data_IF_764908755926
#
_entry.id   IF_764908755926
#
_cell.length_a   1.000
_cell.length_b   1.000
_cell.length_c   1.000
_cell.angle_alpha   90.00
_cell.angle_beta   90.00
_cell.angle_gamma   90.00
#
_symmetry.space_group_name_H-M   'P 1'
#
loop_
_entity.id
_entity.type
_entity.pdbx_description
1 polymer ?
#
# COMPACT_ATOMS: atom_id res chain seq x y z
N UNK A 1 -14.14 -22.89 -38.84
CA UNK A 1 -14.41 -20.96 -39.78
C UNK A 1 -15.61 -21.06 -38.91
N UNK A 2 -16.42 -20.30 -38.24
CA UNK A 2 -15.50 -18.95 -38.09
C UNK A 2 -16.17 -18.80 -36.47
N UNK A 3 -14.94 -18.08 -35.68
CA UNK A 3 -14.87 -17.84 -34.64
C UNK A 3 -15.36 -15.85 -34.30
N UNK A 4 -16.40 -15.14 -33.99
CA UNK A 4 -17.17 -14.36 -34.07
C UNK A 4 -15.69 -13.42 -32.56
N UNK A 5 -15.25 -12.97 -32.89
CA UNK A 5 -14.29 -11.85 -31.77
C UNK A 5 -14.74 -10.54 -32.10
N UNK A 6 -15.47 -10.51 -30.80
CA UNK A 6 -15.93 -8.75 -31.32
C UNK A 6 -14.28 -7.73 -30.28
N UNK A 7 -13.95 -7.55 -31.40
CA UNK A 7 -12.99 -6.62 -30.91
C UNK A 7 -13.72 -5.22 -31.10
N UNK A 8 -14.15 -5.03 -29.62
CA UNK A 8 -13.88 -3.67 -29.05
C UNK A 8 -12.86 -2.59 -28.98
N UNK A 9 -12.19 -2.17 -30.50
CA UNK A 9 -11.39 -1.52 -30.97
C UNK A 9 -11.95 0.19 -30.30
N UNK A 10 -10.92 0.10 -28.72
CA UNK A 10 -11.63 1.62 -28.63
C UNK A 10 -10.74 2.48 -29.50
N UNK A 11 -11.31 3.75 -30.49
CA UNK A 11 -10.58 4.61 -31.16
C UNK A 11 -9.99 5.63 -30.58
N UNK A 12 -8.81 6.20 -30.68
CA UNK A 12 -7.98 6.92 -30.31
C UNK A 12 -7.95 7.48 -28.30
N UNK A 13 -6.45 6.54 -28.30
CA UNK A 13 -5.98 7.41 -26.93
C UNK A 13 -4.48 8.32 -28.02
N UNK A 14 -4.90 9.54 -28.64
CA UNK A 14 -3.67 10.03 -29.37
C UNK A 14 -3.15 10.99 -28.54
N UNK A 15 -1.72 10.99 -28.56
CA UNK A 15 -1.08 12.26 -28.09
C UNK A 15 0.04 11.29 -26.75
N UNK A 16 1.42 10.88 -26.96
CA UNK A 16 2.26 10.52 -25.77
C UNK A 16 2.32 12.04 -24.74
N UNK A 17 1.18 11.97 -23.84
CA UNK A 17 1.40 12.95 -22.76
C UNK A 17 2.79 12.75 -21.99
N UNK A 18 3.39 13.54 -22.09
CA UNK A 18 4.71 13.82 -20.82
C UNK A 18 4.16 13.81 -19.64
N UNK A 19 4.50 12.97 -19.23
CA UNK A 19 3.89 12.78 -17.53
C UNK A 19 5.35 13.25 -16.47
N UNK A 20 4.47 14.06 -15.82
CA UNK A 20 5.80 14.55 -14.34
C UNK A 20 4.61 13.94 -13.33
N UNK A 21 5.33 13.11 -12.31
CA UNK A 21 5.43 13.21 -10.71
C UNK A 21 6.72 13.30 -10.01
N UNK A 22 6.08 13.45 -8.71
CA UNK A 22 6.61 13.28 -7.56
C UNK A 22 6.46 12.85 -6.77
N UNK A 23 7.51 12.91 -5.76
CA UNK A 23 6.96 12.31 -3.90
C UNK A 23 7.82 13.36 -3.10
N UNK A 24 6.78 13.42 -2.21
CA UNK A 24 8.02 14.28 -0.77
C UNK A 24 7.90 13.39 0.32
N UNK A 25 8.72 13.18 1.12
CA UNK A 25 8.40 12.60 2.39
C UNK A 25 9.15 13.29 3.34
N UNK A 26 8.60 13.02 4.38
CA UNK A 26 9.51 13.50 5.89
C UNK A 26 8.94 12.52 7.10
N UNK A 27 10.10 12.63 8.01
CA UNK A 27 9.65 11.32 9.06
C UNK A 27 10.57 12.47 10.45
N UNK A 28 9.98 12.64 11.48
CA UNK A 28 10.42 12.92 12.66
C UNK A 28 10.33 11.53 14.10
N UNK A 29 11.50 12.03 14.62
CA UNK A 29 11.51 10.61 15.34
C UNK A 29 12.34 11.03 16.75
N UNK A 30 11.51 10.50 17.96
CA UNK A 30 12.75 11.00 19.01
C UNK A 30 13.55 10.79 19.19
N UNK A 31 14.08 11.28 20.24
CA UNK A 31 16.45 10.67 20.68
C UNK A 31 15.74 9.23 21.09
N UNK A 32 14.81 9.02 21.72
CA UNK A 32 15.10 7.41 22.30
C UNK A 32 14.43 6.23 20.97
N UNK A 33 14.19 7.22 19.99
CA UNK A 33 13.88 6.05 18.60
C UNK A 33 12.67 5.00 19.12
N UNK A 34 11.94 5.87 20.03
CA UNK A 34 10.45 4.60 20.22
C UNK A 34 9.22 5.50 19.79
N UNK A 35 9.13 6.53 19.20
CA UNK A 35 8.13 6.98 18.79
C UNK A 35 8.27 7.91 17.32
N UNK A 36 8.04 7.93 16.20
CA UNK A 36 8.11 7.98 14.53
C UNK A 36 6.76 8.11 14.34
N UNK A 37 6.90 9.53 13.54
CA UNK A 37 6.00 10.51 12.38
C UNK A 37 6.39 10.00 11.32
N UNK A 38 6.01 9.46 10.25
CA UNK A 38 6.27 9.68 8.82
C UNK A 38 5.11 9.83 8.27
N UNK A 39 5.15 11.11 6.98
CA UNK A 39 4.35 11.51 6.07
C UNK A 39 4.68 11.62 4.57
N UNK A 40 4.06 11.19 3.58
CA UNK A 40 4.49 10.93 2.35
C UNK A 40 3.65 12.07 1.52
N UNK A 41 3.61 13.04 0.49
CA UNK A 41 2.96 13.17 -0.05
C UNK A 41 3.09 12.65 -1.98
N UNK A 42 2.28 12.22 -2.47
CA UNK A 42 2.73 11.82 -4.08
C UNK A 42 1.96 12.85 -5.10
N UNK A 43 2.29 12.95 -5.66
CA UNK A 43 1.86 13.58 -7.17
C UNK A 43 1.80 13.05 -8.11
N UNK A 44 1.19 13.35 -9.60
CA UNK A 44 1.38 13.09 -11.09
C UNK A 44 0.48 14.33 -12.24
N UNK A 45 1.12 14.32 -13.03
CA UNK A 45 0.27 15.16 -13.82
C UNK A 45 -0.42 13.89 -14.95
N UNK A 46 -0.94 12.96 -14.64
CA UNK A 46 -1.07 11.94 -15.81
C UNK A 46 -2.62 12.11 -15.39
N UNK A 47 -2.93 11.57 -17.16
CA UNK A 47 -4.57 11.60 -17.20
C UNK A 47 -5.27 10.72 -16.80
N UNK A 48 -5.72 9.86 -16.12
CA UNK A 48 -6.77 8.60 -15.89
C UNK A 48 -7.70 8.86 -16.31
N UNK A 49 -8.63 8.04 -17.03
CA UNK A 49 -10.18 7.51 -17.73
C UNK A 49 -10.59 6.66 -16.48
N UNK A 50 -12.41 6.96 -16.27
CA UNK A 50 -13.20 6.47 -15.94
C UNK A 50 -14.43 6.52 -16.68
N UNK A 51 -15.26 5.37 -16.53
CA UNK A 51 -16.85 4.95 -17.16
C UNK A 51 -18.22 5.84 -17.02
N UNK A 52 -18.21 6.63 -17.36
CA UNK A 52 -19.19 7.47 -16.83
C UNK A 52 -20.72 6.65 -17.39
N UNK A 53 -21.36 6.16 -16.53
CA UNK A 53 -22.67 5.49 -16.65
C UNK A 53 -23.66 6.24 -17.25
N UNK A 54 -23.89 7.44 -16.80
CA UNK A 54 -24.74 7.99 -17.14
C UNK A 54 -24.97 8.64 -18.11
N UNK A 55 -23.73 8.90 -18.81
CA UNK A 55 -23.74 9.68 -20.13
C UNK A 55 -23.15 8.83 -20.94
N UNK A 56 -22.92 7.55 -20.46
CA UNK A 56 -22.34 6.60 -21.62
C UNK A 56 -21.05 6.48 -22.34
N UNK A 57 -19.95 7.07 -21.50
CA UNK A 57 -18.76 7.71 -22.17
C UNK A 57 -18.03 7.46 -20.90
N UNK A 58 -16.25 7.26 -22.26
CA UNK A 58 -15.25 7.72 -20.82
C UNK A 58 -14.65 9.29 -20.88
N UNK A 59 -14.62 9.32 -19.60
CA UNK A 59 -13.47 10.72 -18.77
C UNK A 59 -12.71 10.82 -18.47
N UNK A 60 -12.01 11.80 -18.76
CA UNK A 60 -10.71 11.82 -18.48
C UNK A 60 -10.82 12.59 -17.12
N UNK A 61 -9.68 12.58 -16.09
CA UNK A 61 -9.64 13.03 -14.74
C UNK A 61 -8.17 13.27 -14.45
N UNK A 62 -7.63 14.07 -13.66
CA UNK A 62 -6.42 14.32 -13.28
C UNK A 62 -6.23 12.80 -12.03
N UNK A 63 -5.08 12.40 -12.13
CA UNK A 63 -4.60 11.38 -11.09
C UNK A 63 -4.87 12.16 -9.44
N UNK A 64 -5.13 11.34 -8.59
CA UNK A 64 -5.47 12.17 -7.84
C UNK A 64 -3.97 12.55 -6.99
N UNK A 65 -4.09 13.17 -5.75
CA UNK A 65 -2.68 13.48 -4.85
C UNK A 65 -3.09 12.55 -3.74
N UNK A 66 -1.72 11.87 -3.38
CA UNK A 66 -2.24 10.75 -2.35
C UNK A 66 -1.20 11.52 -1.36
N UNK A 67 -1.65 11.49 -0.01
CA UNK A 67 -1.27 11.67 0.95
C UNK A 67 -1.14 10.80 2.01
N UNK A 68 0.02 10.34 2.52
CA UNK A 68 -0.07 8.87 3.95
C UNK A 68 0.62 9.38 4.83
N UNK A 69 0.42 9.20 5.97
CA UNK A 69 0.86 9.51 7.05
C UNK A 69 1.06 8.33 8.39
N UNK A 70 2.43 8.10 9.07
CA UNK A 70 1.86 7.23 9.91
C UNK A 70 2.31 7.39 11.63
N UNK A 71 2.14 7.22 12.45
CA UNK A 71 2.80 7.62 13.54
C UNK A 71 2.36 5.99 14.46
N UNK A 72 4.13 5.73 15.05
CA UNK A 72 4.78 4.57 15.27
C UNK A 72 5.02 4.61 16.26
N UNK A 73 4.55 4.12 17.22
CA UNK A 73 5.17 3.91 18.27
C UNK A 73 5.62 2.42 18.83
N UNK A 74 6.58 2.29 19.59
CA UNK A 74 7.49 1.36 19.97
C UNK A 74 7.56 1.15 21.59
N UNK A 75 7.42 -0.49 21.85
CA UNK A 75 7.33 -0.63 23.69
C UNK A 75 8.17 -1.92 23.50
N UNK A 76 8.58 -1.82 25.06
CA UNK A 76 8.80 -3.08 25.39
C UNK A 76 10.50 -3.47 24.51
N UNK A 77 10.85 -2.79 25.00
CA UNK A 77 12.56 -2.57 24.11
C UNK A 77 12.79 -2.92 22.65
N UNK A 78 11.51 -2.96 21.46
CA UNK A 78 11.27 -2.81 20.37
C UNK A 78 10.33 -3.98 20.19
N UNK A 79 10.67 -4.65 21.31
CA UNK A 79 9.14 -6.04 20.66
C UNK A 79 7.85 -6.14 20.35
N UNK A 80 7.03 -4.69 20.72
CA UNK A 80 5.53 -4.26 20.62
C UNK A 80 5.67 -3.39 19.54
N UNK A 81 5.32 -3.38 18.73
CA UNK A 81 4.95 -1.95 17.99
C UNK A 81 3.63 -1.38 17.77
N UNK A 82 3.09 -0.52 17.90
CA UNK A 82 1.54 0.32 17.95
C UNK A 82 1.58 1.35 16.53
N UNK A 83 1.37 1.29 15.42
CA UNK A 83 0.88 2.26 14.43
C UNK A 83 -0.35 2.75 13.76
N UNK A 84 -0.52 4.03 13.54
CA UNK A 84 -1.74 4.51 13.25
C UNK A 84 -1.44 4.74 12.38
N UNK A 85 -1.70 4.37 10.56
CA UNK A 85 -2.04 4.91 9.47
C UNK A 85 -2.99 5.46 8.89
N UNK A 86 -2.81 6.77 8.52
CA UNK A 86 -3.74 7.95 7.62
C UNK A 86 -3.49 8.05 6.31
N UNK A 87 -4.32 7.27 4.79
CA UNK A 87 -4.28 7.67 3.48
C UNK A 87 -5.30 8.66 3.11
N UNK A 88 -4.83 9.51 2.62
CA UNK A 88 -5.50 10.51 2.13
C UNK A 88 -5.32 10.54 0.56
N UNK A 89 -6.50 10.60 -0.30
CA UNK A 89 -6.37 10.51 -1.63
C UNK A 89 -7.45 11.64 -2.31
N UNK A 90 -7.06 12.75 -2.60
CA UNK A 90 -7.60 14.05 -3.43
C UNK A 90 -7.59 14.39 -4.50
N UNK A 91 -8.81 14.03 -5.27
CA UNK A 91 -9.11 14.23 -6.87
C UNK A 91 -9.27 15.79 -6.73
N UNK A 92 -8.67 16.36 -7.75
CA UNK A 92 -8.53 17.60 -7.96
C UNK A 92 -9.71 18.80 -8.48
N UNK A 93 -9.55 17.94 -9.26
CA UNK A 93 -10.94 17.87 -10.45
C UNK A 93 -12.53 17.07 -10.68
N UNK A 94 -12.33 16.66 -9.01
CA UNK A 94 -13.89 16.27 -9.05
C UNK A 94 -14.06 16.05 -7.36
N UNK A 95 -15.09 16.54 -6.90
CA UNK A 95 -15.80 16.53 -6.15
C UNK A 95 -15.47 15.22 -5.46
N UNK A 96 -14.42 14.48 -5.34
CA UNK A 96 -14.81 13.31 -4.61
C UNK A 96 -13.13 13.23 -3.87
N UNK A 97 -13.19 12.70 -2.32
CA UNK A 97 -12.55 12.43 -1.37
C UNK A 97 -12.45 11.17 -1.06
N UNK A 98 -10.62 10.73 -0.97
CA UNK A 98 -10.73 8.98 0.12
C UNK A 98 -10.19 9.37 0.95
N UNK A 99 -10.58 8.72 1.97
CA UNK A 99 -9.66 8.87 3.70
C UNK A 99 -10.04 7.43 4.02
N UNK A 100 -8.67 6.81 3.84
CA UNK A 100 -8.78 5.50 4.90
C UNK A 100 -7.95 5.90 6.63
N UNK A 101 -8.34 4.97 7.51
CA UNK A 101 -7.57 4.97 8.68
C UNK A 101 -6.96 3.70 8.99
N UNK A 102 -6.08 3.08 9.32
CA UNK A 102 -5.75 2.09 10.31
C UNK A 102 -4.57 1.87 10.98
N UNK A 103 -5.24 1.64 12.43
CA UNK A 103 -4.72 1.52 13.86
C UNK A 103 -4.13 0.19 12.94
N UNK A 104 -3.19 -0.16 13.30
CA UNK A 104 -2.26 -1.76 13.54
C UNK A 104 -0.97 -2.12 14.65
N UNK A 105 -1.12 -2.88 15.00
CA UNK A 105 0.02 -3.36 15.85
C UNK A 105 1.18 -4.89 15.44
N UNK A 106 2.00 -4.32 15.66
CA UNK A 106 3.10 -5.97 15.88
C UNK A 106 3.63 -6.40 17.20
N UNK A 107 3.96 -7.49 17.57
CA UNK A 107 4.24 -7.59 18.67
C UNK A 107 4.84 -9.09 18.68
N UNK A 108 6.28 -9.27 19.22
CA UNK A 108 7.40 -10.45 18.93
C UNK A 108 7.31 -11.22 20.59
N UNK A 109 6.02 -12.28 19.98
CA UNK A 109 6.22 -13.42 21.48
C UNK A 109 6.84 -14.12 21.77
N UNK A 110 7.68 -14.27 20.45
CA UNK A 110 9.27 -15.14 20.90
C UNK A 110 10.00 -14.71 19.88
N UNK A 111 11.83 -14.55 20.20
CA UNK A 111 12.54 -14.13 19.19
C UNK A 111 12.35 -14.79 17.78
N UNK A 112 11.62 -15.78 17.83
CA UNK A 112 11.21 -16.34 16.66
C UNK A 112 9.74 -16.22 15.80
N UNK A 113 8.97 -15.71 16.51
CA UNK A 113 7.46 -15.34 16.23
C UNK A 113 7.10 -13.84 16.23
N UNK A 114 6.33 -13.19 15.52
CA UNK A 114 6.07 -12.14 15.53
C UNK A 114 4.64 -12.41 15.07
N UNK A 115 3.84 -11.52 15.17
CA UNK A 115 2.31 -11.74 15.06
C UNK A 115 2.29 -9.86 14.54
N UNK A 116 1.07 -10.14 13.77
CA UNK A 116 0.85 -8.03 12.98
C UNK A 116 -0.75 -8.72 13.10
N UNK A 117 -1.69 -7.26 13.25
CA UNK A 117 -2.60 -7.29 13.82
C UNK A 117 -3.56 -5.84 12.95
N UNK A 118 -4.35 -5.69 12.38
CA UNK A 118 -4.41 -4.21 12.08
C UNK A 118 -5.46 -4.36 11.27
N UNK A 119 -7.30 -3.02 11.64
CA UNK A 119 -7.83 -2.79 11.32
C UNK A 119 -8.10 -1.55 9.95
N UNK A 120 -8.87 -1.76 9.40
CA UNK A 120 -9.41 -0.49 8.08
C UNK A 120 -10.41 -0.15 8.21
N UNK A 121 -10.59 1.14 8.52
CA UNK A 121 -12.00 2.01 8.24
C UNK A 121 -11.47 2.85 6.93
N UNK A 122 -12.48 2.84 6.09
CA UNK A 122 -12.22 3.99 4.74
C UNK A 122 -13.09 4.51 4.55
N UNK A 123 -13.40 5.51 4.04
CA UNK A 123 -14.81 6.27 3.59
C UNK A 123 -14.16 6.96 1.88
N UNK A 124 -15.32 6.81 1.15
CA UNK A 124 -15.41 8.02 0.01
C UNK A 124 -16.70 8.84 0.30
N UNK A 125 -16.17 9.87 0.44
CA UNK A 125 -17.06 11.15 0.00
C UNK A 125 -16.92 11.60 -1.30
N UNK A 126 -18.19 11.54 -1.89
CA UNK A 126 -18.73 11.92 -3.65
C UNK A 126 -19.75 12.60 -3.36
N UNK A 127 -19.90 13.82 -4.20
CA UNK A 127 -20.96 14.88 -4.02
C UNK A 127 -22.02 15.23 -2.56
N UNK A 128 -20.79 15.02 -1.42
CA UNK A 128 -21.21 15.51 -0.58
C UNK A 128 -22.40 13.79 0.46
N UNK A 129 -22.23 12.46 -0.44
CA UNK A 129 -22.65 11.37 0.48
C UNK A 129 -20.83 10.40 0.56
N UNK A 130 -21.58 10.25 1.87
CA UNK A 130 -20.59 9.36 2.50
C UNK A 130 -20.55 7.62 2.71
N UNK A 131 -19.69 7.42 1.28
CA UNK A 131 -19.61 6.14 1.94
C UNK A 131 -18.76 4.94 2.29
N UNK A 132 -19.07 4.21 3.46
CA UNK A 132 -18.07 3.58 4.10
C UNK A 132 -17.62 2.77 3.67
N UNK A 133 -16.28 2.32 4.14
CA UNK A 133 -15.71 0.44 3.79
C UNK A 133 -15.28 -0.04 4.76
N UNK A 134 -14.54 -0.96 5.33
CA UNK A 134 -13.75 -1.65 6.43
C UNK A 134 -13.00 -2.77 6.02
N UNK A 135 -12.26 -3.11 6.81
CA UNK A 135 -11.15 -4.02 6.08
C UNK A 135 -10.74 -4.53 7.90
N UNK A 136 -9.95 -5.54 7.28
CA UNK A 136 -8.42 -6.06 8.35
C UNK A 136 -8.10 -6.65 8.21
N UNK A 137 -6.47 -6.87 9.06
CA UNK A 137 -5.29 -7.40 8.29
C UNK A 137 -4.63 -7.98 9.33
N UNK A 138 -4.46 -9.25 9.45
CA UNK A 138 -3.19 -10.37 10.18
C UNK A 138 -2.20 -10.75 9.62
N UNK A 139 -0.80 -10.89 10.34
CA UNK A 139 0.23 -11.38 10.00
C UNK A 139 0.63 -12.39 10.71
N UNK A 140 1.49 -13.01 10.44
CA UNK A 140 3.06 -14.20 10.95
C UNK A 140 3.92 -13.81 10.54
N UNK A 141 5.21 -13.52 11.63
CA UNK A 141 6.31 -13.40 11.33
C UNK A 141 6.96 -14.69 12.12
N UNK A 142 7.56 -15.78 11.04
CA UNK A 142 8.72 -16.87 11.53
C UNK A 142 9.85 -16.67 10.98
N UNK A 143 10.99 -16.49 11.61
CA UNK A 143 11.89 -16.62 11.94
C UNK A 143 13.13 -18.10 12.07
N UNK A 144 13.50 -18.36 11.08
CA UNK A 144 14.27 -19.62 11.32
C UNK A 144 15.43 -19.63 10.83
N UNK A 145 16.80 -19.74 11.45
CA UNK A 145 17.94 -19.37 11.53
C UNK A 145 18.24 -18.17 10.17
N UNK A 146 18.54 -17.96 9.35
CA UNK A 146 19.02 -17.05 8.47
C UNK A 146 17.68 -16.40 7.88
N UNK A 147 16.40 -17.12 7.42
CA UNK A 147 15.37 -16.93 6.96
C UNK A 147 14.22 -16.62 8.07
N UNK A 148 13.37 -15.40 7.02
CA UNK A 148 12.44 -14.87 7.56
C UNK A 148 10.92 -14.93 6.85
N UNK A 149 9.97 -15.90 7.06
CA UNK A 149 8.51 -16.08 6.36
C UNK A 149 7.99 -15.08 6.90
N UNK A 150 7.55 -14.66 6.09
CA UNK A 150 5.88 -13.35 6.53
C UNK A 150 4.84 -13.65 5.48
N UNK A 151 3.94 -14.16 6.41
CA UNK A 151 2.70 -14.41 5.56
C UNK A 151 1.83 -13.21 6.26
N UNK A 152 1.06 -12.56 5.12
CA UNK A 152 0.08 -11.42 5.97
C UNK A 152 -0.87 -11.58 4.59
N UNK A 153 -2.30 -11.65 5.30
CA UNK A 153 -3.69 -11.71 5.01
C UNK A 153 -4.32 -10.01 5.54
N UNK A 154 -4.72 -9.83 4.43
CA UNK A 154 -6.33 -8.89 4.11
C UNK A 154 -7.32 -8.53 3.43
N UNK A 155 -8.60 -8.65 4.32
CA UNK A 155 -9.57 -8.72 4.17
C UNK A 155 -10.65 -7.33 3.99
N UNK A 156 -10.73 -6.86 2.92
CA UNK A 156 -11.23 -5.33 3.05
C UNK A 156 -12.42 -5.23 2.22
N UNK A 157 -13.37 -5.07 2.51
CA UNK A 157 -14.76 -3.78 1.83
C UNK A 157 -14.54 -2.25 1.00
N UNK A 158 -14.06 -2.20 -0.11
CA UNK A 158 -13.47 -0.72 -0.42
C UNK A 158 -14.95 -0.62 -0.99
N UNK A 159 -15.10 0.95 -1.17
CA UNK A 159 -15.82 1.76 -1.86
C UNK A 159 -15.13 1.68 -3.09
N UNK A 160 -15.43 1.80 -4.27
CA UNK A 160 -15.30 2.68 -5.64
C UNK A 160 -15.11 3.53 -5.89
N UNK A 161 -13.68 3.83 -5.94
CA UNK A 161 -13.46 5.77 -6.77
C UNK A 161 -14.18 5.66 -7.90
N UNK A 162 -14.47 4.84 -8.55
CA UNK A 162 -14.81 5.11 -10.43
C UNK A 162 -16.30 4.98 -10.35
N UNK A 163 -16.68 3.82 -9.89
CA UNK A 163 -17.96 3.59 -9.74
C UNK A 163 -19.27 4.04 -8.70
N UNK A 164 -20.22 4.69 -8.86
CA UNK A 164 -21.13 4.95 -7.39
C UNK A 164 -21.63 3.15 -7.28
N UNK A 165 -22.21 3.20 -5.69
CA UNK A 165 -22.49 2.43 -5.09
C UNK A 165 -21.62 0.80 -5.35
N UNK A 166 -20.80 0.22 -5.89
CA UNK A 166 -20.39 -0.40 -5.88
C UNK A 166 -19.27 -0.85 -4.32
N UNK A 167 -19.37 -1.56 -4.05
CA UNK A 167 -18.33 -2.31 -2.78
C UNK A 167 -17.63 -3.07 -3.53
N UNK A 168 -16.37 -3.35 -3.54
CA UNK A 168 -15.11 -3.71 -4.06
C UNK A 168 -14.73 -4.84 -2.79
N UNK A 169 -15.40 -6.20 -2.54
CA UNK A 169 -14.67 -6.96 -1.26
C UNK A 169 -13.17 -7.68 -2.27
N UNK A 170 -12.33 -7.14 -1.30
CA UNK A 170 -10.87 -7.46 -2.08
C UNK A 170 -10.50 -8.35 -1.00
N UNK A 171 -9.23 -9.71 -1.00
CA UNK A 171 -8.84 -10.77 -0.29
C UNK A 171 -7.88 -10.39 -0.96
N UNK A 172 -6.51 -10.12 -0.37
CA UNK A 172 -4.99 -10.28 -0.35
C UNK A 172 -3.85 -11.21 0.41
N UNK A 173 -3.29 -11.70 0.09
CA UNK A 173 -2.15 -12.62 0.53
C UNK A 173 -0.82 -12.56 0.48
N UNK A 174 -0.32 -11.92 1.05
CA UNK A 174 0.93 -11.73 0.36
C UNK A 174 2.13 -12.34 1.49
N UNK A 175 2.88 -13.40 1.03
CA UNK A 175 3.96 -14.35 1.47
C UNK A 175 5.44 -13.63 1.14
N UNK A 176 6.24 -13.41 1.60
CA UNK A 176 7.65 -13.05 1.76
C UNK A 176 8.50 -13.61 2.60
N UNK A 177 9.39 -14.50 1.48
CA UNK A 177 10.55 -14.97 2.55
C UNK A 177 11.79 -14.33 2.59
N UNK A 178 12.31 -14.03 3.08
CA UNK A 178 13.60 -12.44 3.24
C UNK A 178 14.80 -13.46 3.93
N UNK A 179 15.97 -13.41 3.69
CA UNK A 179 17.27 -14.50 3.87
C UNK A 179 18.14 -13.22 4.40
N UNK A 180 18.79 -13.33 5.34
CA UNK A 180 19.98 -12.23 6.07
C UNK A 180 21.26 -12.91 6.16
N UNK A 181 22.05 -12.12 5.68
CA UNK A 181 23.47 -12.93 5.93
C UNK A 181 23.75 -14.39 4.71
N UNK A 182 23.36 -13.88 4.07
CA UNK A 182 23.82 -15.64 2.62
C UNK A 182 24.91 -15.07 1.86
N UNK A 183 25.20 -14.07 1.92
CA UNK A 183 26.49 -14.13 1.35
C UNK A 183 28.11 -13.72 2.59
N UNK A 184 29.26 -14.78 2.81
CA UNK A 184 30.16 -14.53 3.39
C UNK A 184 30.39 -12.66 3.46
N UNK A 185 30.25 -11.90 4.14
CA UNK A 185 31.06 -10.47 4.15
C UNK A 185 32.60 -10.74 4.10
N UNK A 186 32.87 -10.43 2.59
CA UNK A 186 34.52 -10.37 2.15
C UNK A 186 35.07 -9.86 3.15
N UNK A 187 35.59 -9.98 4.31
CA UNK A 187 36.51 -9.67 5.35
C UNK A 187 37.86 -8.69 5.18
N UNK A 188 38.14 -8.47 3.99
CA UNK A 188 39.29 -7.90 3.28
C UNK A 188 39.53 -6.64 2.35
N UNK A 189 38.63 -5.94 3.32
CA UNK A 189 38.42 -4.58 2.73
C UNK A 189 38.48 -3.40 4.10
N UNK A 190 39.72 -2.51 4.05
CA UNK A 190 39.78 -1.34 4.90
C UNK A 190 38.65 -1.30 6.11
N UNK A 191 39.05 -0.55 7.42
CA UNK A 191 38.53 -0.49 8.65
C UNK A 191 37.33 0.90 8.14
N UNK A 192 35.89 0.51 7.53
CA UNK A 192 35.12 1.70 7.45
C UNK A 192 33.86 1.21 6.36
N UNK A 193 33.85 0.35 5.69
CA UNK A 193 33.05 -0.11 4.93
C UNK A 193 32.15 -0.98 5.23
N UNK A 194 30.68 -1.64 5.77
CA UNK A 194 30.04 -2.16 5.73
C UNK A 194 28.71 -2.08 4.71
N UNK A 195 28.90 -3.28 3.42
CA UNK A 195 27.71 -3.26 2.67
C UNK A 195 27.19 -4.52 3.19
N UNK A 196 26.10 -4.22 3.86
CA UNK A 196 25.18 -5.47 3.75
C UNK A 196 24.40 -5.01 2.18
N UNK A 197 24.55 -6.54 1.59
CA UNK A 197 23.59 -7.12 0.34
C UNK A 197 22.53 -7.61 0.83
N UNK A 198 21.55 -7.11 0.80
CA UNK A 198 20.49 -8.26 1.38
C UNK A 198 19.67 -8.28 -0.28
N UNK A 199 19.81 -9.81 -0.56
CA UNK A 199 18.89 -10.56 -1.83
C UNK A 199 17.60 -10.52 -1.73
N UNK A 200 16.84 -9.94 -2.77
CA UNK A 200 15.73 -9.62 -2.94
C UNK A 200 14.71 -10.95 -2.57
N UNK A 201 13.89 -11.42 -1.73
CA UNK A 201 12.51 -10.83 -1.92
C UNK A 201 11.64 -11.09 -2.85
N UNK A 202 10.95 -12.63 -2.81
CA UNK A 202 10.03 -13.18 -3.93
C UNK A 202 9.22 -13.24 -3.76
N UNK A 203 7.71 -12.30 -3.89
CA UNK A 203 6.83 -11.84 -3.41
C UNK A 203 5.69 -12.43 -4.83
N UNK A 204 5.04 -13.52 -3.53
CA UNK A 204 3.64 -14.39 -3.95
C UNK A 204 2.70 -13.49 -4.08
N UNK A 205 1.66 -12.63 -4.97
CA UNK A 205 0.61 -12.48 -4.62
C UNK A 205 -0.72 -13.45 -5.19
N UNK A 206 -1.07 -13.78 -4.10
CA UNK A 206 -2.28 -14.57 -4.55
C UNK A 206 -3.24 -13.56 -4.27
N UNK A 207 -4.35 -13.09 -5.29
CA UNK A 207 -5.28 -12.98 -5.32
C UNK A 207 -6.56 -14.21 -5.10
N UNK A 208 -7.23 -14.01 -3.93
CA UNK A 208 -8.49 -15.28 -3.93
C UNK A 208 -9.48 -14.91 -4.08
N UNK A 209 -10.07 -14.91 -5.38
CA UNK A 209 -11.61 -14.73 -5.54
C UNK A 209 -12.81 -15.44 -4.95
#
# INVERSE_FOLDING_TARGET
MDRCSIECLCPGIDDPQTAFGGTLAAVVKTRSGNLSWDILGSWTSEVQYWFDTSVNSMKSYKAPVYIEQTLTRVFGGGTTSIALKQVNVLFLDRNLYYLRLMPMAETWIAPFLGLRLGIEGSTVIRNDEFLPGWGGTCGLSFKFWKLTLDANYTLRQRPSRSLPDIVVPESILYITLTANGLFRQQKDFAPGTVRSIACQVIILLLYLN
#
